data_IF_887594284610
#
_entry.id   IF_887594284610
#
_cell.length_a   1.000
_cell.length_b   1.000
_cell.length_c   1.000
_cell.angle_alpha   90.00
_cell.angle_beta   90.00
_cell.angle_gamma   90.00
#
_symmetry.space_group_name_H-M   'P 1'
#
loop_
_entity.id
_entity.type
_entity.pdbx_description
1 polymer ?
#
# COMPACT_ATOMS: atom_id res chain seq x y z
N UNK A 1 26.86 64.53 -19.60
CA UNK A 1 26.73 63.38 -19.13
C UNK A 1 26.90 62.69 -20.70
N UNK A 2 28.36 62.36 -20.80
CA UNK A 2 29.01 62.25 -21.96
C UNK A 2 28.78 60.88 -22.97
N UNK A 3 28.84 61.21 -24.22
CA UNK A 3 28.57 60.19 -25.32
C UNK A 3 29.58 59.07 -25.21
N UNK A 4 30.14 58.79 -23.87
CA UNK A 4 30.84 57.25 -23.78
C UNK A 4 29.70 56.37 -23.12
N UNK A 5 28.45 56.80 -23.16
CA UNK A 5 27.61 55.89 -22.09
C UNK A 5 26.44 55.47 -22.73
N UNK A 6 26.08 55.96 -24.06
CA UNK A 6 25.24 55.62 -24.93
C UNK A 6 26.16 54.56 -25.97
N UNK A 7 27.44 54.77 -26.62
CA UNK A 7 28.43 53.80 -27.16
C UNK A 7 28.28 52.15 -26.34
N UNK A 8 28.39 52.14 -25.01
CA UNK A 8 28.23 50.79 -24.14
C UNK A 8 27.13 50.14 -24.40
N UNK A 9 25.25 50.79 -24.48
CA UNK A 9 24.12 50.00 -24.63
C UNK A 9 23.81 49.69 -25.91
N UNK A 10 24.83 49.72 -26.59
CA UNK A 10 24.53 49.26 -28.53
C UNK A 10 24.83 48.06 -29.03
N UNK A 11 25.70 47.70 -28.35
CA UNK A 11 26.31 46.91 -28.86
C UNK A 11 26.12 45.18 -28.15
N UNK A 12 24.82 45.31 -27.43
CA UNK A 12 24.82 43.63 -26.49
C UNK A 12 23.44 43.14 -27.99
N UNK A 13 23.21 43.66 -28.29
CA UNK A 13 22.03 43.37 -29.46
C UNK A 13 22.71 42.88 -31.05
N UNK A 14 22.86 41.57 -30.97
CA UNK A 14 22.89 40.63 -32.30
C UNK A 14 23.55 39.29 -31.88
N UNK A 15 22.60 38.43 -31.19
CA UNK A 15 23.13 37.15 -31.03
C UNK A 15 22.27 36.50 -32.56
N UNK A 16 23.21 35.75 -33.32
CA UNK A 16 22.40 35.24 -34.56
C UNK A 16 21.85 33.60 -33.66
N UNK A 17 20.85 33.45 -33.64
CA UNK A 17 20.11 32.18 -33.23
C UNK A 17 20.62 30.93 -34.41
N UNK A 18 21.71 30.23 -33.96
CA UNK A 18 21.61 29.15 -35.46
C UNK A 18 21.35 27.53 -34.41
N UNK A 19 20.05 27.28 -35.00
CA UNK A 19 19.59 25.79 -34.45
C UNK A 19 20.38 24.83 -35.23
N UNK A 20 21.23 24.25 -34.19
CA UNK A 20 22.69 23.27 -34.59
C UNK A 20 22.80 22.19 -33.26
N UNK A 21 22.95 20.91 -33.27
CA UNK A 21 23.67 20.20 -32.14
C UNK A 21 25.25 20.33 -31.99
N UNK A 22 25.47 21.01 -31.20
CA UNK A 22 26.77 20.61 -30.30
C UNK A 22 27.36 22.27 -29.50
N UNK A 23 27.38 21.83 -28.32
CA UNK A 23 28.35 22.69 -27.56
C UNK A 23 28.49 23.80 -27.56
N UNK A 24 27.66 24.99 -26.71
CA UNK A 24 28.43 26.30 -26.77
C UNK A 24 29.67 26.72 -26.23
N UNK A 25 30.77 27.58 -27.21
CA UNK A 25 31.64 27.67 -26.98
C UNK A 25 31.83 29.13 -27.08
N UNK A 26 31.94 29.77 -25.60
CA UNK A 26 32.16 31.39 -25.30
C UNK A 26 33.54 31.54 -25.68
N UNK A 27 33.42 32.14 -26.62
CA UNK A 27 35.11 33.16 -27.44
C UNK A 27 35.08 34.27 -26.88
N UNK A 28 35.40 34.87 -25.74
CA UNK A 28 36.10 35.78 -25.15
C UNK A 28 37.12 36.08 -25.46
N UNK A 29 37.59 37.01 -27.05
CA UNK A 29 38.93 37.59 -27.67
C UNK A 29 39.24 38.44 -26.33
N UNK A 30 40.58 37.85 -25.76
CA UNK A 30 41.91 38.91 -25.09
C UNK A 30 42.94 38.33 -25.64
N UNK A 31 44.06 38.98 -25.82
CA UNK A 31 45.08 38.70 -25.95
C UNK A 31 46.26 38.44 -25.52
N UNK A 32 47.05 37.20 -25.98
CA UNK A 32 48.24 36.63 -25.79
C UNK A 32 48.98 37.05 -23.92
N UNK A 33 48.72 36.06 -23.18
CA UNK A 33 49.48 35.58 -22.34
C UNK A 33 49.77 34.35 -21.86
N UNK A 34 50.93 33.23 -22.01
CA UNK A 34 51.34 32.11 -21.70
C UNK A 34 51.10 31.84 -20.38
N UNK A 35 49.88 31.78 -19.76
CA UNK A 35 49.89 30.99 -18.40
C UNK A 35 48.49 30.02 -18.86
N UNK A 36 49.23 28.52 -18.61
CA UNK A 36 48.87 26.86 -18.69
C UNK A 36 47.32 27.26 -18.23
N UNK A 37 46.36 27.24 -18.82
CA UNK A 37 44.97 27.22 -18.51
C UNK A 37 44.37 25.94 -18.05
N UNK A 38 44.96 24.81 -17.18
CA UNK A 38 44.04 23.93 -16.77
C UNK A 38 42.61 24.24 -17.06
N UNK A 39 42.26 23.65 -17.95
CA UNK A 39 40.20 23.84 -18.17
C UNK A 39 40.04 23.61 -16.81
N UNK A 40 39.83 24.19 -15.75
CA UNK A 40 39.17 24.15 -14.48
C UNK A 40 37.38 23.67 -15.09
N UNK A 41 37.04 22.63 -15.86
CA UNK A 41 35.50 22.28 -16.42
C UNK A 41 35.24 22.25 -14.67
N UNK A 42 34.46 23.42 -14.34
CA UNK A 42 32.88 23.03 -13.61
C UNK A 42 32.04 22.45 -13.86
N UNK A 43 31.67 20.81 -14.19
CA UNK A 43 30.92 20.16 -14.29
C UNK A 43 29.69 20.53 -13.41
N UNK A 44 29.17 21.62 -13.96
CA UNK A 44 27.43 22.39 -13.40
C UNK A 44 26.72 21.13 -13.15
N UNK A 45 26.72 19.86 -13.74
CA UNK A 45 25.68 18.57 -13.69
C UNK A 45 26.24 18.22 -12.86
N UNK A 46 27.46 17.80 -11.87
CA UNK A 46 27.43 17.72 -10.73
C UNK A 46 26.38 17.78 -9.75
N UNK A 47 25.93 19.23 -9.60
CA UNK A 47 25.10 19.83 -8.69
C UNK A 47 23.82 19.89 -9.23
N UNK A 48 24.13 19.22 -10.56
CA UNK A 48 22.34 19.20 -11.43
C UNK A 48 21.24 18.00 -11.31
N UNK A 49 22.73 16.92 -10.28
CA UNK A 49 22.15 15.84 -9.49
C UNK A 49 20.74 16.37 -8.40
N UNK A 50 19.64 16.36 -9.28
CA UNK A 50 18.29 16.88 -7.64
C UNK A 50 18.19 18.31 -7.17
N UNK A 51 18.10 19.12 -7.90
CA UNK A 51 17.54 19.95 -7.06
C UNK A 51 16.00 19.33 -6.39
N UNK A 52 16.11 19.14 -5.05
CA UNK A 52 15.13 18.47 -4.30
C UNK A 52 13.46 19.67 -5.01
N UNK A 53 12.81 18.81 -6.00
CA UNK A 53 11.94 19.87 -6.43
C UNK A 53 10.98 20.55 -5.34
N UNK A 54 11.85 22.05 -5.24
CA UNK A 54 11.02 22.70 -4.62
C UNK A 54 9.47 23.34 -4.89
N UNK A 55 9.00 22.95 -6.03
CA UNK A 55 8.07 23.76 -6.34
C UNK A 55 6.54 22.40 -6.57
N UNK A 56 5.86 22.59 -6.17
CA UNK A 56 4.40 21.91 -6.22
C UNK A 56 4.13 21.69 -7.79
N UNK A 57 3.77 20.47 -7.77
CA UNK A 57 3.39 19.79 -9.39
C UNK A 57 2.53 20.77 -10.12
N UNK A 58 2.31 20.95 -11.11
CA UNK A 58 1.60 22.41 -11.94
C UNK A 58 0.06 21.46 -12.08
N UNK A 59 -1.31 22.37 -12.20
CA UNK A 59 -2.72 21.42 -12.42
C UNK A 59 -2.37 20.00 -13.20
N UNK A 60 -2.13 20.85 -14.55
CA UNK A 60 -1.84 19.98 -15.84
C UNK A 60 -1.19 18.49 -15.46
N UNK A 61 0.21 18.91 -14.80
CA UNK A 61 0.94 17.39 -13.73
C UNK A 61 0.21 16.77 -13.78
N UNK A 62 -0.69 17.03 -12.37
CA UNK A 62 -1.46 16.55 -11.53
C UNK A 62 -2.33 15.62 -12.37
N UNK A 63 -3.31 16.01 -13.24
CA UNK A 63 -4.38 15.80 -13.81
C UNK A 63 -3.78 14.61 -14.83
N UNK A 64 -2.52 14.59 -15.60
CA UNK A 64 -1.84 13.75 -16.22
C UNK A 64 -1.72 12.47 -15.91
N UNK A 65 -1.10 12.39 -14.49
CA UNK A 65 -0.86 11.40 -13.69
C UNK A 65 -1.92 11.15 -12.89
N UNK A 66 -3.33 11.28 -12.79
CA UNK A 66 -4.49 10.80 -12.67
C UNK A 66 -5.07 10.42 -13.96
N UNK A 67 -4.79 10.68 -15.18
CA UNK A 67 -5.17 9.83 -16.02
C UNK A 67 -4.72 8.84 -16.26
N UNK A 68 -3.12 8.43 -16.22
CA UNK A 68 -2.08 7.37 -16.09
C UNK A 68 -2.80 6.83 -14.89
N UNK A 69 -3.68 6.86 -14.46
CA UNK A 69 -4.19 5.58 -12.92
C UNK A 69 -2.59 5.90 -11.96
N UNK A 70 -1.92 6.98 -11.57
CA UNK A 70 -1.02 7.16 -11.17
C UNK A 70 -1.22 8.27 -10.18
N UNK A 71 -1.42 7.75 -8.66
CA UNK A 71 -1.99 8.38 -7.68
C UNK A 71 -1.31 8.02 -6.12
N UNK A 72 -1.85 8.68 -5.01
CA UNK A 72 -1.03 8.19 -4.45
C UNK A 72 -2.25 7.42 -3.01
N UNK A 73 -1.70 6.02 -3.30
CA UNK A 73 -1.98 5.27 -2.28
C UNK A 73 -1.30 4.06 -1.25
N UNK A 74 -1.70 3.85 -0.10
CA UNK A 74 -1.20 3.33 0.52
C UNK A 74 -1.50 1.99 1.19
N UNK A 75 -1.04 0.99 0.10
CA UNK A 75 -2.02 -0.38 0.36
C UNK A 75 -1.74 -0.87 1.75
N UNK A 76 -1.15 -0.83 2.62
CA UNK A 76 -0.82 -1.40 4.16
C UNK A 76 -2.73 -0.58 5.19
N UNK A 77 -2.74 0.80 4.75
CA UNK A 77 -3.29 1.50 4.83
C UNK A 77 -5.07 0.37 4.33
N UNK A 78 -5.21 0.36 3.18
CA UNK A 78 -6.37 -0.66 2.74
C UNK A 78 -6.09 -1.93 3.30
N UNK A 79 -5.46 -2.42 3.92
CA UNK A 79 -5.22 -3.92 4.24
C UNK A 79 -5.62 -4.07 5.62
N UNK A 80 -4.74 -2.94 6.31
CA UNK A 80 -5.23 -2.91 7.79
C UNK A 80 -6.70 -2.25 8.19
N UNK A 81 -7.77 -1.37 7.44
CA UNK A 81 -9.15 -1.27 7.46
C UNK A 81 -9.65 -2.23 7.19
N UNK A 82 -9.44 -2.93 6.24
CA UNK A 82 -10.19 -4.22 6.23
C UNK A 82 -10.15 -4.99 7.13
N UNK A 83 -8.96 -5.19 7.16
CA UNK A 83 -8.62 -6.28 8.39
C UNK A 83 -9.30 -6.03 9.58
N UNK A 84 -9.46 -4.65 9.99
CA UNK A 84 -10.11 -4.05 11.67
C UNK A 84 -11.40 -4.31 11.05
N UNK A 85 -12.30 -3.86 10.04
CA UNK A 85 -13.48 -3.84 9.70
C UNK A 85 -13.98 -5.40 9.76
N UNK A 86 -13.17 -6.34 9.66
CA UNK A 86 -13.29 -7.91 9.37
C UNK A 86 -13.74 -8.19 10.72
N UNK A 87 -12.67 -7.81 11.53
CA UNK A 87 -12.84 -8.19 13.07
C UNK A 87 -14.30 -7.72 13.58
N UNK A 88 -14.42 -6.23 13.39
CA UNK A 88 -15.57 -5.52 13.44
C UNK A 88 -17.25 -6.24 13.35
N UNK A 89 -16.94 -6.76 11.91
CA UNK A 89 -18.22 -7.73 11.75
C UNK A 89 -18.18 -8.95 12.03
N UNK A 90 -17.31 -9.80 12.16
CA UNK A 90 -17.25 -11.21 13.56
C UNK A 90 -17.61 -10.75 14.90
N UNK A 91 -17.05 -9.21 15.24
CA UNK A 91 -17.95 -8.85 16.54
C UNK A 91 -19.11 -9.17 16.96
N UNK A 92 -20.09 -8.66 15.83
CA UNK A 92 -21.38 -8.12 15.93
C UNK A 92 -22.06 -9.49 15.38
N UNK A 93 -21.74 -9.82 14.62
CA UNK A 93 -22.21 -11.52 14.33
C UNK A 93 -21.63 -13.00 14.58
N UNK A 94 -20.63 -12.73 15.80
CA UNK A 94 -20.10 -13.74 15.73
C UNK A 94 -21.18 -14.99 16.53
N UNK A 95 -21.79 -14.43 17.71
CA UNK A 95 -23.09 -15.68 17.68
C UNK A 95 -23.74 -15.80 16.15
N UNK A 96 -23.94 -15.24 15.57
CA UNK A 96 -24.58 -15.65 14.51
C UNK A 96 -23.65 -16.88 13.81
N UNK A 97 -22.88 -16.65 13.80
CA UNK A 97 -21.59 -17.16 13.01
C UNK A 97 -21.49 -18.37 14.06
N UNK A 98 -21.34 -18.60 14.72
CA UNK A 98 -21.40 -20.05 15.85
C UNK A 98 -22.77 -20.35 15.88
N UNK A 99 -23.89 -19.73 15.96
CA UNK A 99 -25.10 -20.87 15.31
C UNK A 99 -25.42 -21.59 14.33
N UNK A 100 -24.72 -20.36 13.28
CA UNK A 100 -25.09 -21.60 12.07
C UNK A 100 -23.51 -22.31 11.76
N UNK A 101 -22.97 -22.22 12.11
CA UNK A 101 -21.76 -23.57 12.46
C UNK A 101 -22.26 -24.72 13.40
N UNK A 102 -23.02 -24.51 13.75
CA UNK A 102 -23.63 -25.17 15.00
C UNK A 102 -24.60 -26.13 13.90
N UNK A 103 -25.44 -25.47 13.73
CA UNK A 103 -26.91 -26.09 12.68
C UNK A 103 -26.05 -26.55 11.69
N UNK A 104 -25.16 -26.20 10.49
CA UNK A 104 -24.12 -27.09 10.10
C UNK A 104 -23.79 -27.98 10.57
N UNK A 105 -23.01 -28.41 11.87
CA UNK A 105 -21.78 -29.77 11.63
C UNK A 105 -23.29 -30.65 12.27
N UNK A 106 -24.53 -30.09 13.32
CA UNK A 106 -25.16 -31.06 13.44
C UNK A 106 -26.18 -31.47 12.78
N UNK A 107 -26.58 -30.83 11.42
CA UNK A 107 -27.42 -31.09 10.22
C UNK A 107 -26.23 -32.06 9.34
N UNK A 108 -24.92 -32.35 9.39
CA UNK A 108 -24.40 -33.24 8.82
C UNK A 108 -24.05 -34.36 9.75
N UNK A 109 -23.80 -34.33 10.85
CA UNK A 109 -23.82 -35.96 11.85
C UNK A 109 -25.37 -35.70 11.88
N UNK A 110 -26.21 -35.63 11.62
CA UNK A 110 -27.77 -35.71 11.93
C UNK A 110 -28.19 -37.33 11.13
N UNK A 111 -28.63 -38.15 11.72
CA UNK A 111 -29.09 -39.50 11.22
C UNK A 111 -29.70 -39.37 10.03
N UNK A 112 -30.22 -38.81 9.75
CA UNK A 112 -31.03 -38.51 8.35
C UNK A 112 -29.28 -38.26 7.13
N UNK A 113 -28.57 -37.33 7.16
CA UNK A 113 -27.84 -36.98 6.56
C UNK A 113 -26.54 -38.38 6.23
N UNK A 114 -26.16 -39.02 7.61
CA UNK A 114 -25.23 -40.28 7.74
C UNK A 114 -26.04 -41.46 7.16
N UNK A 115 -27.27 -41.83 6.84
CA UNK A 115 -27.63 -42.93 6.60
C UNK A 115 -28.14 -42.74 4.71
N UNK A 116 -28.13 -41.48 4.58
CA UNK A 116 -28.42 -40.73 3.00
C UNK A 116 -27.77 -41.87 2.21
N UNK A 117 -28.36 -42.34 0.98
CA UNK A 117 -28.03 -43.30 -0.04
C UNK A 117 -27.61 -42.63 -1.10
N UNK A 118 -26.38 -42.95 -1.36
CA UNK A 118 -25.59 -42.19 -2.74
C UNK A 118 -25.97 -42.56 -4.12
N UNK A 119 -27.40 -42.08 -3.65
CA UNK A 119 -27.41 -41.46 -5.68
C UNK A 119 -27.22 -40.49 -6.14
N UNK A 120 -26.66 -40.67 -7.39
CA UNK A 120 -26.67 -39.57 -8.46
C UNK A 120 -27.74 -38.07 -8.39
N UNK A 121 -29.04 -38.15 -7.80
CA UNK A 121 -30.00 -37.16 -7.72
C UNK A 121 -29.57 -36.34 -6.05
N UNK A 122 -29.36 -37.81 -4.72
CA UNK A 122 -29.33 -37.47 -3.54
C UNK A 122 -28.04 -36.61 -3.38
N UNK A 123 -26.74 -37.15 -3.62
CA UNK A 123 -25.30 -36.42 -3.86
C UNK A 123 -25.54 -35.01 -4.27
N UNK A 124 -26.15 -34.79 -5.55
CA UNK A 124 -26.51 -33.16 -6.24
C UNK A 124 -27.32 -32.50 -5.07
N UNK A 125 -28.10 -32.74 -4.64
CA UNK A 125 -29.05 -32.20 -3.42
C UNK A 125 -28.23 -31.68 -2.19
N UNK A 126 -26.80 -33.04 -1.60
CA UNK A 126 -26.06 -32.98 -0.97
C UNK A 126 -25.24 -31.95 -0.95
N UNK A 127 -24.41 -32.01 -2.35
CA UNK A 127 -23.78 -30.85 -2.77
C UNK A 127 -24.30 -29.39 -2.75
N UNK A 128 -25.90 -29.03 -3.16
CA UNK A 128 -26.16 -27.76 -3.18
C UNK A 128 -26.12 -27.11 -1.86
N UNK A 129 -26.74 -28.73 -1.43
CA UNK A 129 -26.72 -27.96 0.38
C UNK A 129 -25.74 -27.30 1.14
N UNK A 130 -24.58 -28.02 0.96
CA UNK A 130 -22.95 -27.65 1.28
C UNK A 130 -22.48 -26.30 0.60
N UNK A 131 -22.94 -26.21 -0.81
CA UNK A 131 -22.51 -24.82 -1.04
C UNK A 131 -23.50 -23.64 -0.64
N UNK A 132 -24.51 -23.71 -0.22
CA UNK A 132 -25.58 -22.95 0.02
C UNK A 132 -25.11 -22.43 1.67
N UNK A 133 -24.84 -23.60 2.13
CA UNK A 133 -24.04 -23.37 3.83
C UNK A 133 -23.01 -22.52 3.75
N UNK A 134 -22.27 -23.15 2.91
CA UNK A 134 -20.84 -22.27 2.73
C UNK A 134 -21.20 -20.37 2.28
N UNK A 135 -21.87 -20.23 1.03
CA UNK A 135 -22.20 -18.92 0.96
C UNK A 135 -23.04 -18.56 1.99
N UNK A 136 -23.76 -18.68 2.44
CA UNK A 136 -24.54 -18.17 3.82
C UNK A 136 -23.61 -17.63 4.88
N UNK A 137 -22.76 -18.64 5.35
CA UNK A 137 -21.64 -18.62 6.12
C UNK A 137 -20.44 -17.52 6.43
N UNK A 138 -20.09 -18.01 4.83
CA UNK A 138 -19.43 -17.03 4.23
C UNK A 138 -19.76 -15.44 3.75
N UNK A 139 -20.49 -15.72 3.16
CA UNK A 139 -20.94 -13.96 2.46
C UNK A 139 -21.07 -13.03 3.54
N UNK A 140 -21.34 -12.62 4.29
CA UNK A 140 -21.04 -11.98 4.99
C UNK A 140 -19.97 -11.04 5.11
N UNK A 141 -18.34 -11.53 5.32
CA UNK A 141 -17.27 -11.54 5.70
C UNK A 141 -16.97 -10.78 4.19
N UNK A 142 -17.19 -12.05 3.28
CA UNK A 142 -16.75 -11.58 2.15
C UNK A 142 -17.26 -9.96 1.07
N UNK A 143 -18.16 -10.09 1.01
CA UNK A 143 -19.24 -8.74 0.81
C UNK A 143 -18.88 -7.99 2.51
N UNK A 144 -18.71 -8.08 2.97
CA UNK A 144 -18.17 -6.92 3.83
C UNK A 144 -16.80 -6.38 3.53
N UNK A 145 -16.02 -7.29 3.47
CA UNK A 145 -14.38 -6.61 2.68
C UNK A 145 -14.22 -6.58 1.78
N UNK A 146 -15.45 -6.35 0.43
CA UNK A 146 -15.19 -6.21 -1.17
C UNK A 146 -16.01 -4.42 -0.64
N UNK A 147 -16.84 -4.46 0.05
CA UNK A 147 -17.30 -3.09 0.66
C UNK A 147 -16.62 -2.64 0.77
N UNK A 148 -15.58 -2.77 2.03
CA UNK A 148 -14.91 -1.93 2.90
C UNK A 148 -13.76 -1.64 1.83
N UNK A 149 -13.01 -3.00 1.27
CA UNK A 149 -12.01 -2.61 0.64
C UNK A 149 -12.17 -1.99 -0.68
N UNK A 150 -13.79 -1.50 -1.43
CA UNK A 150 -13.80 -0.56 -2.27
C UNK A 150 -14.23 0.50 -1.49
N UNK A 151 -14.54 1.07 -0.81
CA UNK A 151 -15.13 2.11 0.13
C UNK A 151 -13.67 3.16 0.47
N UNK A 152 -12.72 2.16 1.37
CA UNK A 152 -11.67 2.99 1.54
C UNK A 152 -10.62 3.21 0.36
N UNK A 153 -10.78 2.23 -0.82
CA UNK A 153 -9.78 2.47 -2.05
C UNK A 153 -10.44 4.07 -2.57
N UNK A 154 -11.79 4.22 -2.66
CA UNK A 154 -12.46 5.63 -3.62
C UNK A 154 -12.22 6.27 -2.53
N UNK A 155 -12.00 6.63 -0.96
CA UNK A 155 -11.69 7.20 -0.48
C UNK A 155 -10.39 7.84 -0.54
N UNK A 156 -9.27 6.56 -0.78
CA UNK A 156 -7.87 7.31 -0.64
C UNK A 156 -7.85 7.68 -2.45
N UNK A 157 -8.37 6.96 -2.98
CA UNK A 157 -7.78 7.69 -4.70
C UNK A 157 -9.23 8.58 -5.38
N UNK A 158 -10.04 8.56 -5.05
CA UNK A 158 -11.00 8.53 -5.86
C UNK A 158 -11.67 7.99 -6.99
N UNK A 159 -13.01 8.36 -8.15
CA UNK A 159 -13.01 7.27 -9.02
C UNK A 159 -12.21 8.08 -10.27
N UNK A 160 -11.21 6.88 -10.66
CA UNK A 160 -10.24 7.02 -11.67
C UNK A 160 -10.34 5.81 -12.47
N UNK A 161 -10.75 5.96 -13.54
CA UNK A 161 -11.06 5.00 -14.58
C UNK A 161 -9.70 5.11 -15.84
N UNK A 162 -8.94 4.19 -15.87
CA UNK A 162 -7.56 4.05 -16.49
C UNK A 162 -7.28 3.06 -17.01
N UNK A 163 -7.67 2.91 -18.19
CA UNK A 163 -6.81 1.37 -18.66
C UNK A 163 -5.63 1.41 -19.10
N UNK A 164 -4.74 2.53 -19.04
CA UNK A 164 -3.59 2.48 -19.05
C UNK A 164 -2.09 1.67 -18.75
N UNK A 165 -2.29 1.31 -17.43
CA UNK A 165 -1.97 0.56 -16.30
C UNK A 165 -2.02 -1.28 -17.03
N UNK A 166 -3.31 -1.62 -17.48
CA UNK A 166 -3.57 -2.84 -18.25
C UNK A 166 -2.83 -3.10 -19.51
N UNK A 167 -1.96 -2.17 -20.26
CA UNK A 167 -1.37 -2.25 -21.22
C UNK A 167 0.28 -3.02 -20.11
N UNK A 168 1.08 -4.07 -20.92
CA UNK A 168 2.04 -4.93 -20.28
C UNK A 168 3.37 -3.74 -20.78
N UNK A 169 3.53 -3.52 -19.46
CA UNK A 169 4.86 -3.09 -19.97
C UNK A 169 6.68 -4.01 -19.50
N UNK A 170 7.00 -4.32 -20.74
CA UNK A 170 8.19 -5.34 -20.26
C UNK A 170 8.64 -4.50 -19.76
N UNK A 171 9.44 -3.30 -19.49
CA UNK A 171 10.66 -2.67 -19.16
C UNK A 171 10.23 -3.10 -17.51
N UNK A 172 9.14 -3.17 -16.94
CA UNK A 172 8.82 -3.81 -15.44
C UNK A 172 9.33 -5.27 -15.35
N UNK A 173 9.63 -5.78 -16.10
CA UNK A 173 9.78 -7.37 -15.84
C UNK A 173 11.29 -7.67 -15.99
N UNK A 174 12.05 -6.66 -15.47
CA UNK A 174 13.41 -7.03 -15.76
C UNK A 174 14.09 -7.45 -14.18
N UNK A 175 14.19 -8.93 -14.53
CA UNK A 175 14.88 -9.27 -13.16
C UNK A 175 15.97 -8.54 -12.03
N UNK A 176 17.24 -8.24 -13.20
CA UNK A 176 18.35 -7.75 -12.68
C UNK A 176 17.33 -6.09 -11.65
N UNK A 177 16.69 -5.53 -12.08
CA UNK A 177 16.01 -4.13 -11.84
C UNK A 177 15.17 -4.23 -10.95
N UNK A 178 14.69 -5.43 -10.35
CA UNK A 178 13.84 -6.14 -9.68
C UNK A 178 14.71 -6.85 -8.13
N UNK A 179 15.91 -6.84 -8.68
CA UNK A 179 16.71 -7.45 -7.44
C UNK A 179 17.83 -6.30 -7.02
N UNK A 180 18.27 -5.13 -7.89
CA UNK A 180 18.56 -4.10 -7.42
C UNK A 180 17.81 -3.47 -6.41
N UNK A 181 16.21 -3.44 -6.83
CA UNK A 181 15.12 -2.41 -5.85
C UNK A 181 15.21 -3.54 -4.58
N UNK A 182 15.55 -4.57 -4.31
CA UNK A 182 15.07 -5.39 -3.28
C UNK A 182 16.02 -5.30 -2.40
N UNK A 183 17.64 -5.51 -3.25
CA UNK A 183 18.93 -5.43 -2.13
C UNK A 183 19.19 -3.62 -2.34
N UNK A 184 18.48 -2.84 -2.36
CA UNK A 184 18.68 -0.94 -2.34
C UNK A 184 18.71 -0.94 -0.71
N UNK A 185 19.26 0.20 -0.74
CA UNK A 185 19.02 1.36 0.67
C UNK A 185 17.41 1.21 1.66
N UNK A 186 16.88 1.62 0.00
CA UNK A 186 15.92 1.68 0.89
C UNK A 186 15.26 -0.38 1.15
N UNK A 187 15.09 -0.67 -0.14
CA UNK A 187 14.73 -2.18 0.71
C UNK A 187 15.11 -3.38 2.15
N UNK A 188 16.03 -2.47 2.71
CA UNK A 188 16.17 -2.40 3.52
C UNK A 188 16.19 -1.68 4.37
N UNK A 189 15.99 -0.44 4.46
CA UNK A 189 15.08 0.29 5.14
C UNK A 189 13.61 -0.43 5.29
N UNK A 190 13.40 -0.96 4.51
CA UNK A 190 11.63 -1.21 4.60
C UNK A 190 11.61 -2.69 4.94
N UNK A 191 12.73 -3.50 4.72
CA UNK A 191 12.91 -4.83 6.07
C UNK A 191 12.62 -4.61 7.45
N UNK A 192 13.59 -3.56 7.62
CA UNK A 192 13.89 -3.35 8.75
C UNK A 192 12.32 -2.94 9.38
N UNK A 193 12.15 -1.67 9.08
CA UNK A 193 10.69 -1.66 9.42
C UNK A 193 9.63 -2.51 9.65
N UNK A 194 9.28 -3.31 8.75
CA UNK A 194 8.82 -4.83 8.65
C UNK A 194 8.91 -5.34 9.85
N UNK A 195 9.98 -5.76 9.96
CA UNK A 195 10.73 -6.72 11.33
C UNK A 195 9.88 -5.80 12.61
N UNK A 196 10.47 -4.69 12.55
CA UNK A 196 10.01 -3.92 13.89
C UNK A 196 8.38 -4.13 14.06
N UNK A 197 7.56 -3.93 12.86
CA UNK A 197 6.35 -4.03 12.80
C UNK A 197 6.16 -5.45 13.33
N UNK A 198 6.40 -6.74 13.04
CA UNK A 198 6.41 -8.00 13.45
C UNK A 198 6.76 -8.35 14.95
N UNK A 199 7.96 -7.67 15.15
CA UNK A 199 8.23 -7.47 16.53
C UNK A 199 7.20 -7.20 17.42
N UNK A 200 6.31 -6.28 17.41
CA UNK A 200 5.64 -5.31 18.04
C UNK A 200 3.98 -6.39 17.76
N UNK A 201 3.73 -6.76 17.09
CA UNK A 201 2.64 -7.70 16.74
C UNK A 201 3.23 -9.13 17.81
N UNK A 202 4.18 -9.75 17.94
CA UNK A 202 4.18 -10.72 18.90
C UNK A 202 3.73 -10.55 19.96
N UNK A 203 4.88 -9.18 20.34
CA UNK A 203 5.08 -8.64 21.60
C UNK A 203 3.47 -8.27 22.00
N UNK A 204 2.56 -8.00 21.32
CA UNK A 204 0.56 -7.76 21.80
C UNK A 204 0.21 -9.12 22.03
N UNK A 205 0.58 -10.10 20.87
CA UNK A 205 -0.05 -11.36 21.33
C UNK A 205 0.18 -12.17 22.32
N UNK A 206 1.91 -12.28 22.85
CA UNK A 206 2.36 -12.64 23.51
C UNK A 206 1.71 -11.91 24.99
N UNK A 207 2.32 -11.04 24.81
CA UNK A 207 1.55 -10.12 26.20
C UNK A 207 0.02 -10.14 26.96
N UNK A 208 -0.80 -9.70 25.73
CA UNK A 208 -2.23 -10.34 25.81
C UNK A 208 -2.66 -12.00 26.00
N UNK A 209 -2.23 -12.76 25.65
CA UNK A 209 -1.96 -14.39 25.87
C UNK A 209 -1.40 -14.61 27.45
N UNK A 210 -0.40 -13.83 27.48
CA UNK A 210 -0.30 -14.13 29.30
C UNK A 210 -0.90 -13.39 30.37
N UNK A 211 -1.47 -12.59 29.93
CA UNK A 211 -2.67 -11.90 31.18
C UNK A 211 -3.53 -13.02 31.11
N UNK A 212 -3.69 -13.71 30.27
CA UNK A 212 -5.02 -14.73 30.48
C UNK A 212 -4.31 -16.02 30.91
N UNK A 213 -3.31 -16.33 31.06
CA UNK A 213 -3.43 -18.20 31.40
C UNK A 213 -4.16 -18.70 32.10
N UNK A 214 -3.70 -17.95 33.36
CA UNK A 214 -5.04 -18.87 34.00
C UNK A 214 -6.02 -18.93 34.22
N UNK A 215 -7.10 -18.16 33.17
CA UNK A 215 -8.21 -18.34 32.53
C UNK A 215 -8.51 -19.48 31.80
N UNK A 216 -7.68 -19.74 31.33
CA UNK A 216 -6.90 -21.09 30.21
C UNK A 216 -7.47 -21.98 31.17
N UNK A 217 -7.21 -22.37 32.31
CA UNK A 217 -7.07 -23.27 33.56
C UNK A 217 -8.08 -23.80 33.38
N UNK A 218 -9.25 -22.62 33.57
CA UNK A 218 -10.74 -23.15 34.04
C UNK A 218 -11.40 -23.00 32.91
N UNK A 219 -10.97 -23.34 31.70
CA UNK A 219 -11.77 -23.66 30.47
C UNK A 219 -12.08 -25.13 30.38
N UNK A 220 -11.20 -25.98 31.43
CA UNK A 220 -11.62 -27.43 31.20
C UNK A 220 -13.08 -27.76 31.54
N UNK A 221 -13.52 -27.15 32.65
CA UNK A 221 -14.91 -27.21 33.27
C UNK A 221 -16.02 -26.57 33.23
N UNK A 222 -16.08 -25.61 31.33
CA UNK A 222 -16.94 -25.06 30.98
C UNK A 222 -17.50 -25.49 29.97
N UNK A 223 -19.05 -25.46 29.40
CA UNK A 223 -19.36 -25.41 27.95
C UNK A 223 -18.66 -25.23 26.71
N UNK A 224 -18.85 -26.28 25.53
CA UNK A 224 -17.86 -24.93 24.42
C UNK A 224 -18.47 -24.05 23.87
N UNK A 225 -19.63 -23.54 24.43
CA UNK A 225 -19.90 -22.34 23.99
C UNK A 225 -19.29 -20.92 24.89
N UNK A 226 -19.13 -21.43 26.43
CA UNK A 226 -18.55 -20.38 27.04
C UNK A 226 -16.41 -20.11 26.67
N UNK A 227 -16.16 -21.43 26.63
CA UNK A 227 -15.13 -21.94 26.02
C UNK A 227 -14.90 -20.95 24.39
N UNK A 228 -15.64 -21.42 23.54
CA UNK A 228 -15.65 -19.90 22.61
C UNK A 228 -15.90 -18.62 22.56
N UNK A 229 -16.80 -18.33 23.50
CA UNK A 229 -17.03 -16.81 23.68
C UNK A 229 -15.66 -16.39 24.79
N UNK A 230 -15.19 -17.13 25.48
CA UNK A 230 -13.24 -16.22 26.69
C UNK A 230 -12.57 -16.60 25.01
N UNK A 231 -12.12 -17.70 24.47
CA UNK A 231 -11.35 -17.66 23.39
C UNK A 231 -11.60 -16.75 21.93
N UNK A 232 -13.14 -16.68 21.34
CA UNK A 232 -13.34 -15.52 20.95
C UNK A 232 -12.92 -13.59 21.54
N UNK A 233 -12.97 -13.76 22.64
CA UNK A 233 -12.79 -12.11 23.53
C UNK A 233 -11.09 -12.19 23.57
N UNK A 234 -10.29 -12.95 23.78
CA UNK A 234 -8.86 -12.79 23.92
C UNK A 234 -8.87 -12.52 22.25
N UNK A 235 -8.66 -13.24 21.37
CA UNK A 235 -8.64 -13.10 19.85
C UNK A 235 -9.24 -11.84 19.33
N UNK A 236 -10.42 -11.39 19.53
CA UNK A 236 -10.42 -9.99 19.50
C UNK A 236 -9.80 -9.20 20.00
N UNK A 237 -9.32 -9.42 20.98
CA UNK A 237 -8.68 -8.34 21.89
C UNK A 237 -7.38 -7.98 21.64
N UNK A 238 -6.59 -9.12 21.11
CA UNK A 238 -5.45 -9.55 20.36
C UNK A 238 -5.22 -8.18 19.08
N UNK A 239 -6.43 -9.12 18.47
CA UNK A 239 -6.35 -8.06 16.91
C UNK A 239 -6.67 -6.86 17.27
N UNK A 240 -7.45 -6.38 17.82
CA UNK A 240 -7.75 -4.77 18.50
C UNK A 240 -6.42 -4.27 18.11
N UNK A 241 -5.92 -4.46 19.51
CA UNK A 241 -4.58 -3.96 19.75
C UNK A 241 -3.62 -4.04 18.29
N UNK A 242 -3.26 -5.12 17.88
CA UNK A 242 -2.56 -5.48 16.63
C UNK A 242 -3.02 -4.55 15.93
N UNK A 243 -4.62 -4.02 15.50
CA UNK A 243 -5.10 -3.76 14.26
C UNK A 243 -4.81 -1.85 14.23
N UNK A 244 -4.99 -1.62 15.66
CA UNK A 244 -5.20 -0.03 15.90
C UNK A 244 -3.80 0.06 16.18
N UNK A 245 -2.53 -0.55 16.27
CA UNK A 245 -1.34 0.04 15.88
C UNK A 245 -0.87 0.07 14.43
N UNK A 246 -0.98 -0.87 13.42
CA UNK A 246 -1.19 -1.08 12.09
C UNK A 246 -1.81 0.28 11.65
N UNK A 247 -2.83 0.49 12.30
CA UNK A 247 -3.63 1.25 11.62
C UNK A 247 -3.27 2.59 11.68
N UNK A 248 -2.26 2.94 12.89
CA UNK A 248 -1.72 3.92 13.31
C UNK A 248 -0.46 4.48 12.48
N UNK A 249 0.34 3.38 12.28
CA UNK A 249 1.70 3.48 11.60
C UNK A 249 1.28 3.32 9.64
N UNK A 250 0.05 3.09 9.48
CA UNK A 250 0.07 2.69 8.17
C UNK A 250 -0.89 3.81 7.73
N UNK A 251 -1.37 5.03 9.12
CA UNK A 251 -2.06 6.13 8.81
C UNK A 251 -1.12 7.70 8.27
N UNK A 252 0.54 7.27 8.99
CA UNK A 252 1.42 7.90 8.78
C UNK A 252 2.41 7.78 7.76
N UNK A 253 2.40 6.46 7.53
CA UNK A 253 2.90 5.97 6.09
C UNK A 253 1.68 7.14 4.74
N UNK A 254 0.70 6.94 4.77
CA UNK A 254 -0.38 7.35 3.61
C UNK A 254 0.24 8.97 3.86
N UNK A 255 0.01 9.59 4.90
CA UNK A 255 0.83 10.54 5.33
C UNK A 255 1.43 11.28 4.80
N UNK A 256 2.70 10.45 4.68
CA UNK A 256 4.08 10.65 4.12
C UNK A 256 4.31 10.88 2.17
N UNK A 257 3.43 9.57 2.21
CA UNK A 257 2.92 9.55 0.70
C UNK A 257 2.81 10.62 0.30
N UNK A 258 1.69 11.04 0.70
CA UNK A 258 0.42 11.70 0.32
C UNK A 258 1.12 13.37 0.18
N UNK A 259 2.13 13.63 1.23
CA UNK A 259 2.88 14.76 1.06
C UNK A 259 4.27 14.77 -0.32
N UNK A 260 4.88 13.52 -0.19
CA UNK A 260 5.83 13.18 -0.97
C UNK A 260 5.55 13.44 -2.80
N UNK A 261 4.25 13.20 -3.18
CA UNK A 261 3.61 13.18 -3.98
C UNK A 261 2.67 14.35 -4.52
N UNK A 262 2.88 15.71 -3.19
CA UNK A 262 2.30 16.94 -3.37
C UNK A 262 3.66 17.74 -4.02
N UNK A 263 4.95 17.02 -3.37
CA UNK A 263 6.49 17.67 -4.00
C UNK A 263 6.96 17.39 -5.37
N UNK A 264 6.33 15.96 -5.63
CA UNK A 264 7.04 15.36 -6.95
C UNK A 264 6.15 15.96 -8.28
#
# INVERSE_FOLDING_TARGET
>A
MSEISRRLFMNIIRIPFIAGNNRLRLMINEPDEKIGSVPFRFELQFFADDPEKTEEATPRRKQEARKKGQVPRSNELNSVVVLLALFVILNFLGKWFYNELIVYIEGYLSPDALNTELSDANVGNLMLRHCLAFFRIFMPLGFGALVIGLVINYIQVGAIFSLEPLKPKFSKLNPVSGLKRIFSAHGLLELAKSIIKLLIVVYFAYSTIRQHLFLFLDMARQTPFDVAMVLWRIIYQVALKICLFLLIMAIFDYLYQRWEYRKS
#
